data_IF_466333004429
#
_entry.id   IF_466333004429
#
_cell.length_a   1.000
_cell.length_b   1.000
_cell.length_c   1.000
_cell.angle_alpha   90.00
_cell.angle_beta   90.00
_cell.angle_gamma   90.00
#
_symmetry.space_group_name_H-M   'P 1'
#
loop_
_entity.id
_entity.type
_entity.pdbx_description
1 polymer ?
#
# COMPACT_ATOMS: atom_id res chain seq x y z
N UNK A 1 53.34 54.98 18.23
CA UNK A 1 54.35 53.36 17.15
C UNK A 1 54.82 52.76 17.99
N UNK A 2 54.26 51.61 17.89
CA UNK A 2 53.87 51.00 16.80
C UNK A 2 53.09 49.55 17.48
N UNK A 3 52.29 49.23 17.13
CA UNK A 3 51.22 48.03 17.51
C UNK A 3 52.26 46.66 16.49
N UNK A 4 52.49 46.02 17.53
CA UNK A 4 52.71 44.53 16.71
C UNK A 4 51.53 43.43 17.81
N UNK A 5 50.61 43.25 17.59
CA UNK A 5 49.41 41.98 17.88
C UNK A 5 50.79 40.84 17.45
N UNK A 6 50.71 40.54 18.59
CA UNK A 6 51.69 38.91 17.73
C UNK A 6 50.55 38.08 18.62
N UNK A 7 50.22 36.96 17.53
CA UNK A 7 48.73 36.09 17.65
C UNK A 7 49.44 35.31 18.31
N UNK A 8 48.17 35.09 19.65
CA UNK A 8 49.26 33.97 20.87
C UNK A 8 47.24 33.03 20.37
N UNK A 9 47.69 32.55 19.26
CA UNK A 9 46.33 31.27 18.93
C UNK A 9 47.16 29.92 18.39
N UNK A 10 48.48 29.89 19.42
CA UNK A 10 49.17 28.35 19.23
C UNK A 10 48.45 27.38 20.22
N UNK A 11 48.13 27.66 21.14
CA UNK A 11 47.27 27.36 21.85
C UNK A 11 45.54 26.72 22.40
N UNK A 12 44.87 26.74 21.30
CA UNK A 12 43.56 26.52 21.42
C UNK A 12 43.42 24.95 20.62
N UNK A 13 44.07 23.99 21.49
CA UNK A 13 43.79 22.74 21.47
C UNK A 13 42.49 22.48 21.66
N UNK A 14 41.63 22.37 20.46
CA UNK A 14 40.39 22.32 19.84
C UNK A 14 39.87 20.76 20.65
N UNK A 15 39.48 20.92 21.57
CA UNK A 15 38.66 19.30 22.39
C UNK A 15 37.08 19.13 22.11
N UNK A 16 37.37 19.30 20.68
CA UNK A 16 36.16 18.09 19.75
C UNK A 16 36.72 17.56 18.60
N UNK A 17 36.68 16.64 19.55
CA UNK A 17 37.03 15.30 18.38
C UNK A 17 36.02 14.62 17.68
N UNK A 18 35.86 15.50 16.52
CA UNK A 18 34.65 15.03 15.46
C UNK A 18 34.42 13.47 15.67
N UNK A 19 33.36 12.77 15.75
CA UNK A 19 33.57 11.58 15.22
C UNK A 19 33.24 11.48 14.35
N UNK A 20 34.17 10.60 13.65
CA UNK A 20 34.47 9.92 12.17
C UNK A 20 33.32 9.16 11.80
N UNK A 21 32.39 9.88 11.83
CA UNK A 21 31.02 8.98 11.53
C UNK A 21 30.64 9.84 10.09
N UNK A 22 31.56 9.27 8.98
CA UNK A 22 30.65 8.81 7.55
C UNK A 22 30.59 7.49 7.88
N UNK A 23 29.73 7.21 8.70
CA UNK A 23 29.16 6.04 7.92
C UNK A 23 29.13 5.65 6.40
N UNK A 24 29.58 4.66 6.32
CA UNK A 24 29.57 3.85 4.63
C UNK A 24 28.75 4.54 4.38
N UNK A 25 28.04 5.73 3.61
CA UNK A 25 26.74 5.81 2.80
C UNK A 25 26.64 4.58 1.88
N UNK A 26 25.41 3.37 2.39
CA UNK A 26 25.37 2.40 1.82
C UNK A 26 25.26 2.45 0.52
N UNK A 27 26.07 2.36 -0.10
CA UNK A 27 25.77 2.20 -1.88
C UNK A 27 24.94 2.06 -2.32
N UNK A 28 23.65 2.27 -3.25
CA UNK A 28 22.33 2.14 -3.10
C UNK A 28 22.16 0.91 -3.91
N UNK A 29 21.60 0.06 -3.08
CA UNK A 29 21.67 -1.39 -3.41
C UNK A 29 20.86 -1.15 -4.24
N UNK A 30 20.40 -0.90 -4.99
CA UNK A 30 19.63 -1.07 -6.59
C UNK A 30 20.00 -1.60 -7.07
N UNK A 31 19.80 -2.50 -7.85
CA UNK A 31 20.38 -3.29 -9.41
C UNK A 31 20.01 -2.37 -10.38
N UNK A 32 20.62 -1.88 -11.46
CA UNK A 32 20.89 -0.96 -12.54
C UNK A 32 19.40 -1.04 -13.51
N UNK A 33 18.22 -0.75 -12.85
CA UNK A 33 16.92 -0.92 -14.38
C UNK A 33 17.51 -0.10 -15.30
N UNK A 34 17.59 -0.53 -16.40
CA UNK A 34 17.47 0.10 -17.56
C UNK A 34 16.52 1.43 -17.84
N UNK A 35 17.03 2.92 -18.22
CA UNK A 35 15.76 3.81 -18.22
C UNK A 35 14.91 3.56 -18.89
N UNK A 36 14.62 2.90 -20.03
CA UNK A 36 13.60 2.00 -20.70
C UNK A 36 12.30 1.11 -19.79
N UNK A 37 13.31 0.21 -19.16
CA UNK A 37 12.40 -0.37 -18.38
C UNK A 37 11.69 0.22 -16.99
N UNK A 38 12.45 0.99 -16.70
CA UNK A 38 12.17 2.25 -15.63
C UNK A 38 10.69 2.85 -16.11
N UNK A 39 11.01 3.55 -17.31
CA UNK A 39 9.79 4.53 -17.78
C UNK A 39 8.68 3.45 -18.04
N UNK A 40 8.69 2.40 -19.06
CA UNK A 40 7.61 1.32 -19.39
C UNK A 40 6.95 1.27 -17.92
N UNK A 41 7.53 0.64 -16.78
CA UNK A 41 7.02 0.27 -15.55
C UNK A 41 6.47 1.77 -15.11
N UNK A 42 6.95 2.57 -15.04
CA UNK A 42 6.20 3.90 -14.57
C UNK A 42 4.57 4.08 -15.43
N UNK A 43 4.90 3.87 -17.00
CA UNK A 43 3.89 4.21 -17.80
C UNK A 43 2.66 2.64 -16.82
N UNK A 44 3.13 1.78 -16.90
CA UNK A 44 1.78 0.68 -16.47
C UNK A 44 1.36 0.87 -15.10
N UNK A 45 2.36 1.45 -14.38
CA UNK A 45 1.77 1.58 -12.91
C UNK A 45 1.10 3.15 -12.88
N UNK A 46 1.52 4.16 -14.04
CA UNK A 46 0.25 5.25 -13.99
C UNK A 46 -0.91 4.68 -14.79
N UNK A 47 -1.22 3.84 -15.74
CA UNK A 47 -2.46 3.43 -16.39
C UNK A 47 -3.22 3.01 -15.70
N UNK A 48 -2.63 1.79 -14.43
CA UNK A 48 -3.45 1.21 -13.12
C UNK A 48 -4.37 1.96 -12.27
N UNK A 49 -3.17 3.11 -12.08
CA UNK A 49 -3.45 4.34 -11.41
C UNK A 49 -4.69 5.08 -11.93
N UNK A 50 -4.67 5.57 -12.97
CA UNK A 50 -5.65 6.22 -13.77
C UNK A 50 -7.40 4.94 -13.94
N UNK A 51 -7.00 4.33 -14.11
CA UNK A 51 -7.96 3.13 -14.45
C UNK A 51 -8.77 2.98 -12.76
N UNK A 52 -7.62 2.89 -11.84
CA UNK A 52 -8.44 2.75 -10.29
C UNK A 52 -9.18 4.08 -10.33
N UNK A 53 -8.27 5.19 -10.26
CA UNK A 53 -8.80 6.61 -10.07
C UNK A 53 -10.08 6.40 -10.49
N UNK A 54 -10.72 6.07 -11.49
CA UNK A 54 -12.56 6.50 -12.18
C UNK A 54 -13.31 5.05 -11.04
N UNK A 55 -12.58 4.37 -10.02
CA UNK A 55 -13.89 3.68 -9.68
C UNK A 55 -13.59 3.30 -8.33
N UNK A 56 -12.79 4.18 -7.26
CA UNK A 56 -12.67 4.51 -6.04
C UNK A 56 -12.85 6.07 -5.52
N UNK A 57 -12.69 6.19 -4.65
CA UNK A 57 -13.19 7.11 -3.72
C UNK A 57 -12.25 8.32 -3.28
N UNK A 58 -10.89 7.69 -3.27
CA UNK A 58 -9.50 8.05 -2.61
C UNK A 58 -8.34 8.07 -2.98
N UNK A 59 -7.59 8.87 -2.80
CA UNK A 59 -6.74 8.30 -3.28
C UNK A 59 -5.83 7.59 -2.85
N UNK A 60 -5.57 6.87 -1.31
CA UNK A 60 -4.96 6.36 -0.88
C UNK A 60 -5.33 4.95 -1.04
N UNK A 61 -7.19 4.86 -1.96
CA UNK A 61 -7.52 3.55 -2.71
C UNK A 61 -6.93 3.44 -3.86
N UNK A 62 -7.18 4.51 -4.85
CA UNK A 62 -6.81 4.52 -5.80
C UNK A 62 -4.51 3.92 -5.70
N UNK A 63 -3.91 4.60 -4.76
CA UNK A 63 -2.34 3.86 -4.82
C UNK A 63 -2.99 3.09 -4.54
N UNK A 64 -3.36 1.88 -3.04
CA UNK A 64 -3.49 0.29 -3.22
C UNK A 64 -4.19 -0.05 -4.05
N UNK A 65 -5.16 0.00 -4.35
CA UNK A 65 -5.57 -1.15 -5.66
C UNK A 65 -4.87 -0.74 -6.86
N UNK A 66 -4.38 0.53 -7.27
CA UNK A 66 -3.23 0.00 -8.80
C UNK A 66 -2.25 -1.39 -7.90
N UNK A 67 -1.79 -1.08 -7.03
CA UNK A 67 -0.82 -1.03 -6.42
C UNK A 67 -1.02 -3.05 -6.47
N UNK A 68 -2.30 -3.03 -5.94
CA UNK A 68 -2.47 -4.42 -6.00
C UNK A 68 -3.01 -5.20 -7.35
N UNK A 69 -3.57 -4.34 -8.60
CA UNK A 69 -3.93 -4.86 -9.50
C UNK A 69 -2.72 -5.40 -10.25
N UNK A 70 -1.25 -4.37 -9.89
CA UNK A 70 0.11 -4.33 -10.99
C UNK A 70 0.66 -5.92 -10.10
N UNK A 71 0.48 -6.04 -8.88
CA UNK A 71 0.99 -7.74 -8.54
C UNK A 71 -0.04 -8.45 -9.25
N UNK A 72 -1.05 -8.52 -9.26
CA UNK A 72 -2.01 -9.90 -9.26
C UNK A 72 -1.78 -10.07 -10.82
N UNK A 73 -2.29 -8.96 -11.67
CA UNK A 73 -1.78 -9.21 -13.02
C UNK A 73 -1.48 -10.54 -13.42
N UNK A 74 0.42 -9.88 -13.63
CA UNK A 74 1.05 -11.11 -14.12
C UNK A 74 0.71 -12.50 -13.55
N UNK A 75 0.49 -12.51 -12.40
CA UNK A 75 0.32 -13.70 -11.83
C UNK A 75 -0.85 -14.76 -11.97
N UNK A 76 -2.01 -13.80 -12.10
CA UNK A 76 -3.12 -14.76 -12.97
C UNK A 76 -2.71 -15.21 -14.52
N UNK A 77 -1.68 -14.36 -15.55
CA UNK A 77 -1.39 -14.37 -17.05
C UNK A 77 -0.47 -15.84 -16.50
N UNK A 78 0.47 -15.94 -15.89
CA UNK A 78 1.19 -17.02 -16.08
C UNK A 78 0.20 -18.23 -15.69
N UNK A 79 -0.60 -17.90 -14.53
CA UNK A 79 -1.72 -19.16 -14.75
C UNK A 79 -2.58 -19.97 -15.56
N UNK A 80 -2.71 -18.27 -16.69
CA UNK A 80 -3.51 -18.64 -17.90
C UNK A 80 -4.93 -18.27 -16.81
N UNK A 81 -4.93 -17.52 -15.92
CA UNK A 81 -5.90 -16.60 -15.29
C UNK A 81 -6.70 -15.63 -15.84
N UNK A 82 -7.90 -15.67 -15.93
CA UNK A 82 -8.62 -14.45 -16.24
C UNK A 82 -8.63 -13.47 -15.48
N UNK A 83 -7.85 -12.15 -14.97
CA UNK A 83 -7.71 -11.03 -14.37
C UNK A 83 -8.55 -10.28 -14.62
N UNK A 84 -9.96 -9.64 -13.63
CA UNK A 84 -10.37 -8.21 -14.00
C UNK A 84 -11.08 -7.24 -12.68
N UNK A 85 -10.70 -5.94 -12.87
CA UNK A 85 -11.18 -5.17 -12.16
C UNK A 85 -12.80 -4.46 -12.21
N UNK A 86 -13.68 -4.35 -11.06
CA UNK A 86 -15.03 -4.50 -11.12
C UNK A 86 -15.39 -5.40 -11.04
N UNK A 87 -17.10 -5.00 -11.96
CA UNK A 87 -18.16 -5.66 -11.32
C UNK A 87 -18.54 -7.07 -12.97
N UNK A 88 -17.10 -7.32 -13.66
CA UNK A 88 -17.49 -7.95 -14.29
C UNK A 88 -17.38 -9.78 -14.03
N UNK A 89 -18.59 -10.03 -14.20
CA UNK A 89 -18.95 -11.89 -13.90
C UNK A 89 -18.22 -12.72 -15.28
N UNK A 90 -17.53 -13.54 -14.46
CA UNK A 90 -16.60 -14.50 -15.45
C UNK A 90 -15.12 -14.79 -15.44
N UNK A 91 -14.23 -13.94 -14.95
CA UNK A 91 -12.94 -13.77 -14.81
C UNK A 91 -13.10 -14.58 -13.52
N UNK A 92 -11.40 -15.62 -13.38
CA UNK A 92 -11.05 -16.84 -12.54
C UNK A 92 -11.07 -15.85 -10.98
N UNK A 93 -10.18 -14.24 -11.22
CA UNK A 93 -10.24 -13.63 -10.30
C UNK A 93 -10.39 -12.38 -10.50
N UNK A 94 -11.48 -11.54 -9.29
CA UNK A 94 -11.63 -10.40 -9.84
C UNK A 94 -11.47 -9.29 -8.50
N UNK A 95 -10.88 -8.60 -8.85
CA UNK A 95 -10.90 -7.14 -8.13
C UNK A 95 -11.85 -6.22 -8.17
N UNK A 96 -12.50 -6.49 -7.28
CA UNK A 96 -13.95 -5.23 -6.90
C UNK A 96 -13.77 -4.09 -5.97
N UNK A 97 -13.48 -2.77 -6.32
CA UNK A 97 -13.88 -1.70 -5.79
C UNK A 97 -15.27 -1.47 -5.26
N UNK A 98 -15.46 -0.57 -4.21
CA UNK A 98 -16.86 -0.10 -3.78
C UNK A 98 -17.74 -1.42 -3.41
N UNK A 99 -17.34 -2.83 -2.74
CA UNK A 99 -17.97 -3.70 -2.91
C UNK A 99 -19.37 -3.63 -1.63
N UNK A 100 -20.31 -4.08 -2.08
CA UNK A 100 -21.45 -3.99 -0.93
C UNK A 100 -21.95 -5.47 -0.69
N UNK A 101 -21.48 -5.28 0.82
CA UNK A 101 -22.13 -6.61 1.84
C UNK A 101 -23.10 -6.21 2.72
N UNK A 102 -24.30 -6.70 2.35
CA UNK A 102 -25.51 -6.04 3.27
C UNK A 102 -25.72 -5.08 3.16
N UNK A 103 -25.65 -3.93 4.41
CA UNK A 103 -26.19 -2.06 4.36
C UNK A 103 -24.74 -1.83 4.35
N UNK A 104 -23.34 -2.65 4.44
CA UNK A 104 -22.41 -1.86 4.27
C UNK A 104 -21.54 -2.02 3.07
N UNK A 105 -20.48 -0.71 2.88
CA UNK A 105 -19.96 -0.64 1.67
C UNK A 105 -18.13 -0.92 2.21
N UNK A 106 -17.39 -1.27 1.85
CA UNK A 106 -16.07 -2.46 1.50
C UNK A 106 -15.29 -1.38 0.56
N UNK A 107 -14.13 -1.08 0.95
CA UNK A 107 -13.59 -0.18 -0.16
C UNK A 107 -12.79 -1.10 -1.24
N UNK A 108 -12.92 -2.44 -1.26
CA UNK A 108 -12.24 -3.62 -2.10
C UNK A 108 -12.55 -4.81 -1.37
N UNK A 109 -12.93 -5.79 -2.47
CA UNK A 109 -13.27 -7.18 -2.15
C UNK A 109 -12.16 -7.93 -2.91
N UNK A 110 -11.53 -9.08 -3.19
CA UNK A 110 -11.15 -10.32 -4.00
C UNK A 110 -12.09 -11.18 -4.30
N UNK A 111 -12.47 -11.51 -5.34
CA UNK A 111 -13.30 -12.36 -5.43
C UNK A 111 -12.53 -13.37 -6.31
N UNK A 112 -13.05 -15.08 -5.95
CA UNK A 112 -12.40 -16.07 -6.66
C UNK A 112 -13.36 -16.85 -7.30
N UNK A 113 -13.31 -17.27 -8.63
CA UNK A 113 -14.61 -17.75 -8.78
C UNK A 113 -14.74 -19.49 -8.72
N UNK A 114 -15.60 -19.64 -8.55
CA UNK A 114 -15.74 -20.87 -7.50
C UNK A 114 -16.27 -20.63 -6.41
N UNK A 115 -15.68 -19.73 -5.61
CA UNK A 115 -16.18 -18.99 -4.20
C UNK A 115 -17.54 -18.23 -3.64
N UNK A 116 -17.79 -18.71 -2.41
CA UNK A 116 -19.49 -17.93 -2.79
C UNK A 116 -18.90 -17.22 -1.68
N UNK A 117 -18.06 -16.81 -1.26
CA UNK A 117 -17.93 -15.45 -0.95
C UNK A 117 -16.14 -14.27 -0.87
N UNK A 118 -16.24 -13.34 -1.18
CA UNK A 118 -14.99 -13.17 -1.44
C UNK A 118 -14.28 -13.56 -0.34
N UNK A 119 -12.44 -13.64 -1.02
CA UNK A 119 -11.60 -14.38 0.28
C UNK A 119 -10.71 -13.19 0.81
N UNK A 120 -10.96 -11.96 0.98
CA UNK A 120 -10.57 -10.64 1.84
C UNK A 120 -11.56 -9.86 1.30
N UNK A 121 -11.98 -8.52 2.30
CA UNK A 121 -12.24 -7.40 2.51
C UNK A 121 -11.19 -6.75 2.59
N UNK A 122 -11.06 -5.85 2.01
CA UNK A 122 -10.27 -4.54 2.56
C UNK A 122 -10.83 -3.00 2.76
N UNK A 123 -10.20 -2.36 3.94
CA UNK A 123 -10.55 -0.96 3.76
C UNK A 123 -9.30 0.21 3.65
N UNK A 124 -9.39 1.29 3.09
CA UNK A 124 -8.18 1.99 3.25
C UNK A 124 -8.91 3.46 3.56
N UNK A 125 -8.60 3.51 5.13
CA UNK A 125 -8.91 4.23 6.16
C UNK A 125 -8.63 5.64 6.07
N UNK A 126 -8.49 6.53 5.48
CA UNK A 126 -8.17 7.86 5.47
C UNK A 126 -8.21 8.64 6.99
N UNK A 127 -9.33 8.31 8.05
CA UNK A 127 -9.53 9.10 8.85
C UNK A 127 -8.31 9.48 9.47
N UNK A 128 -7.46 10.63 9.79
CA UNK A 128 -6.63 11.16 10.52
C UNK A 128 -7.26 11.64 11.98
N UNK A 129 -6.93 10.96 12.88
CA UNK A 129 -7.18 11.62 14.46
C UNK A 129 -8.32 12.31 15.46
N UNK A 130 -10.18 11.54 14.18
CA UNK A 130 -10.79 12.53 14.98
C UNK A 130 -12.27 11.47 14.22
N UNK A 131 -12.11 9.94 15.13
CA UNK A 131 -13.21 9.83 14.98
C UNK A 131 -14.59 9.36 15.91
N UNK A 132 -15.96 10.03 15.51
CA UNK A 132 -16.89 10.27 16.43
C UNK A 132 -17.32 8.55 17.33
N UNK A 133 -17.89 8.74 18.20
CA UNK A 133 -18.84 7.38 19.12
C UNK A 133 -19.49 7.06 17.61
N UNK A 134 -20.39 7.95 16.99
CA UNK A 134 -20.88 6.91 16.23
C UNK A 134 -20.39 6.26 15.18
N UNK A 135 -19.81 6.94 14.28
CA UNK A 135 -18.30 6.44 13.52
C UNK A 135 -17.93 4.79 14.15
N UNK A 136 -17.37 5.01 15.01
CA UNK A 136 -16.43 3.96 15.99
C UNK A 136 -17.84 2.71 16.02
N UNK A 137 -19.02 2.69 16.49
CA UNK A 137 -20.19 2.57 16.27
C UNK A 137 -20.72 1.67 15.40
N UNK A 138 -20.24 2.36 13.65
CA UNK A 138 -20.89 1.80 12.72
C UNK A 138 -19.75 1.13 12.28
N UNK A 139 -18.29 1.44 12.33
CA UNK A 139 -16.99 0.31 12.13
C UNK A 139 -17.56 -0.74 12.83
N UNK A 140 -17.59 -1.24 14.10
CA UNK A 140 -17.60 -2.53 14.82
C UNK A 140 -18.87 -3.01 14.25
N UNK A 141 -19.68 -2.53 13.52
CA UNK A 141 -21.17 -2.85 12.80
C UNK A 141 -20.55 -3.79 11.59
N UNK A 142 -19.66 -2.99 11.01
CA UNK A 142 -19.22 -3.11 9.85
C UNK A 142 -18.48 -4.77 9.84
N UNK A 143 -17.48 -4.76 10.87
CA UNK A 143 -16.56 -5.39 11.13
C UNK A 143 -17.65 -7.15 11.89
N UNK A 144 -18.84 -7.08 12.26
CA UNK A 144 -19.44 -7.98 12.19
C UNK A 144 -19.83 -8.35 11.41
N UNK A 145 -20.48 -7.83 10.12
CA UNK A 145 -21.16 -8.30 8.94
C UNK A 145 -19.77 -8.80 7.92
N UNK A 146 -18.65 -8.15 7.92
CA UNK A 146 -17.73 -9.27 7.68
C UNK A 146 -17.42 -10.16 7.79
N UNK A 147 -17.33 -10.40 9.60
CA UNK A 147 -17.02 -11.86 10.25
C UNK A 147 -18.31 -12.40 10.41
N UNK A 148 -19.21 -12.45 10.42
CA UNK A 148 -20.58 -13.15 10.33
C UNK A 148 -20.86 -13.70 8.85
N UNK A 149 -20.43 -12.77 7.85
CA UNK A 149 -20.30 -13.69 6.25
C UNK A 149 -18.87 -14.27 6.38
N UNK A 150 -18.18 -15.07 7.65
CA UNK A 150 -16.78 -15.56 7.54
C UNK A 150 -15.52 -14.61 6.73
N UNK A 151 -15.66 -13.89 6.12
CA UNK A 151 -14.89 -12.67 5.26
C UNK A 151 -14.07 -12.62 6.54
N UNK A 152 -12.47 -12.21 6.14
CA UNK A 152 -11.84 -11.66 6.88
C UNK A 152 -11.54 -10.12 5.86
N UNK A 153 -11.58 -9.20 7.20
CA UNK A 153 -11.50 -8.19 6.97
C UNK A 153 -10.29 -7.45 7.51
N UNK A 154 -9.35 -6.54 6.44
CA UNK A 154 -8.06 -6.01 7.13
C UNK A 154 -8.42 -4.33 6.56
N UNK A 155 -7.55 -3.69 7.65
CA UNK A 155 -7.69 -2.07 7.45
C UNK A 155 -6.28 -1.82 7.73
N UNK A 156 -6.16 -0.25 6.16
CA UNK A 156 -5.36 0.27 6.13
C UNK A 156 -4.93 1.70 6.54
N UNK A 157 -4.40 2.06 7.37
CA UNK A 157 -4.69 3.57 7.62
C UNK A 157 -4.05 4.27 5.75
N UNK A 158 -4.57 5.48 5.85
CA UNK A 158 -3.55 6.37 4.76
C UNK A 158 -2.06 6.56 5.08
N UNK A 159 -1.38 6.62 6.44
CA UNK A 159 0.33 6.20 6.44
C UNK A 159 0.53 5.31 6.61
N UNK A 160 -0.19 3.93 6.52
CA UNK A 160 0.60 2.91 5.85
C UNK A 160 0.27 2.82 4.50
N UNK A 161 -0.43 3.31 4.09
CA UNK A 161 -0.69 2.87 2.58
C UNK A 161 0.72 3.84 2.00
N UNK A 162 0.90 5.51 2.22
CA UNK A 162 1.48 6.13 1.57
C UNK A 162 2.91 5.87 1.99
N UNK A 163 3.15 5.05 3.40
CA UNK A 163 4.83 5.20 3.80
C UNK A 163 5.19 3.67 3.43
N UNK A 164 4.07 2.77 2.95
CA UNK A 164 4.53 1.19 2.72
C UNK A 164 3.55 0.71 1.73
N UNK A 165 3.04 0.93 0.83
CA UNK A 165 1.71 0.24 -0.23
C UNK A 165 2.17 -0.98 -0.81
N UNK A 166 3.23 -1.28 -0.77
CA UNK A 166 4.13 -2.87 -1.46
C UNK A 166 3.93 -3.35 -0.27
N UNK A 167 3.90 -3.17 1.20
CA UNK A 167 3.76 -3.83 2.47
C UNK A 167 2.46 -3.92 2.59
N UNK A 168 1.69 -3.30 2.54
CA UNK A 168 -0.28 -3.48 2.90
C UNK A 168 -0.63 -4.34 1.61
N UNK A 169 -0.04 -4.31 0.32
CA UNK A 169 -0.46 -5.67 -0.43
C UNK A 169 0.36 -7.01 -0.36
N UNK A 170 1.55 -6.75 0.06
CA UNK A 170 2.00 -8.14 0.90
C UNK A 170 0.93 -8.93 1.51
N UNK A 171 0.56 -8.15 2.80
CA UNK A 171 -0.18 -8.31 3.86
C UNK A 171 -1.58 -8.84 3.52
N UNK A 172 -2.04 -7.88 2.41
CA UNK A 172 -3.57 -8.68 1.78
C UNK A 172 -3.17 -9.91 1.24
N UNK A 173 -2.23 -9.90 -0.12
CA UNK A 173 -2.06 -11.32 -0.50
C UNK A 173 -1.63 -12.24 0.30
N UNK A 174 -0.95 -12.20 1.76
CA UNK A 174 -0.41 -13.51 2.49
C UNK A 174 -1.85 -13.90 3.25
N UNK A 175 -2.95 -13.19 2.96
CA UNK A 175 -4.41 -13.41 4.11
C UNK A 175 -5.59 -13.72 3.26
N UNK A 176 -5.13 -13.76 1.81
CA UNK A 176 -5.33 -13.99 0.39
C UNK A 176 -5.84 -15.70 0.84
N UNK A 177 -4.16 -16.08 0.55
CA UNK A 177 -3.53 -17.73 1.21
C UNK A 177 -4.17 -18.74 1.74
N UNK A 178 -4.34 -17.94 3.11
CA UNK A 178 -4.74 -18.16 4.29
C UNK A 178 -6.24 -18.64 4.36
N UNK A 179 -7.25 -17.78 3.41
CA UNK A 179 -8.50 -18.14 2.94
C UNK A 179 -8.66 -19.00 2.39
N UNK A 180 -7.89 -19.32 1.20
CA UNK A 180 -8.60 -19.93 0.72
C UNK A 180 -7.86 -21.51 0.54
N UNK A 181 -7.01 -21.80 1.26
CA UNK A 181 -6.32 -23.12 2.04
C UNK A 181 -7.93 -23.74 2.98
N UNK A 182 -8.63 -22.74 3.47
CA UNK A 182 -10.09 -23.10 4.48
C UNK A 182 -11.15 -23.22 3.87
#
# INVERSE_FOLDING_TARGET
MSRELVDDFSNFKSAIVWPDEREPEEAPTGDFVPLRLAVAKAIESAGESVAMAGITESPIETIFGAKLALVLRPVCEELGWDFSIGAELGADLVLYPQYALQRFRYDFALLAKGQTRPLILVECDGKDFHSSPEQQANDRLKDRAALNAGIRLIRFSGSEINGDADGCVRQTLAACVSAALR
#
